data_IF_428993519957
#
_entry.id   IF_428993519957
#
_cell.length_a   1.000
_cell.length_b   1.000
_cell.length_c   1.000
_cell.angle_alpha   90.00
_cell.angle_beta   90.00
_cell.angle_gamma   90.00
#
_symmetry.space_group_name_H-M   'P 1'
#
loop_
_entity.id
_entity.type
_entity.pdbx_description
1 polymer ?
#
# COMPACT_ATOMS: atom_id res chain seq x y z
N UNK A 1 -14.54 7.96 9.44
CA UNK A 1 -15.15 7.39 8.30
C UNK A 1 -14.60 6.69 7.49
N UNK A 2 -14.81 4.74 7.22
CA UNK A 2 -14.70 4.34 6.09
C UNK A 2 -14.25 5.51 4.88
N UNK A 3 -12.97 4.72 4.08
CA UNK A 3 -12.56 5.61 2.74
C UNK A 3 -12.68 4.74 1.83
N UNK A 4 -13.57 4.50 0.52
CA UNK A 4 -13.03 3.66 -0.51
C UNK A 4 -11.63 3.96 -1.35
N UNK A 5 -10.98 3.14 -1.27
CA UNK A 5 -9.58 3.73 -1.95
C UNK A 5 -9.51 2.32 -3.47
N UNK A 6 -8.25 2.63 -3.70
CA UNK A 6 -7.83 1.09 -4.44
C UNK A 6 -5.78 1.14 -3.77
N UNK A 7 -5.84 -0.47 -3.32
CA UNK A 7 -4.23 -0.47 -2.71
C UNK A 7 -3.53 -1.26 -3.74
N UNK A 8 -1.96 -1.31 -3.88
CA UNK A 8 -1.20 -2.35 -4.40
C UNK A 8 -0.35 -2.36 -3.21
N UNK A 9 -0.30 -3.75 -3.13
CA UNK A 9 0.30 -4.23 -1.96
C UNK A 9 1.72 -4.43 -2.32
N UNK A 10 3.05 -4.32 -1.69
CA UNK A 10 4.26 -4.27 -2.47
C UNK A 10 4.88 -5.24 -1.83
N UNK A 11 5.01 -5.56 -0.12
CA UNK A 11 5.24 -6.38 0.80
C UNK A 11 4.27 -6.06 1.80
N UNK A 12 4.85 -7.40 2.48
CA UNK A 12 4.19 -7.48 4.12
C UNK A 12 5.38 -7.76 4.98
N UNK A 13 5.38 -7.55 6.43
CA UNK A 13 5.98 -7.86 7.45
C UNK A 13 4.95 -7.68 8.64
N UNK A 14 5.43 -8.89 10.01
CA UNK A 14 4.90 -8.96 11.15
C UNK A 14 5.21 -7.87 11.63
N UNK A 15 6.26 -6.79 11.39
CA UNK A 15 7.05 -5.91 12.11
C UNK A 15 6.79 -4.50 11.06
N UNK A 16 6.34 -3.29 11.25
CA UNK A 16 6.27 -2.44 10.78
C UNK A 16 7.77 -1.58 10.28
N UNK A 17 8.61 -2.14 11.30
CA UNK A 17 9.96 -1.32 11.08
C UNK A 17 10.74 -1.94 9.85
N UNK A 18 10.31 -3.61 9.39
CA UNK A 18 10.91 -3.68 8.34
C UNK A 18 10.34 -3.18 6.96
N UNK A 19 9.54 -2.99 6.78
CA UNK A 19 8.52 -2.56 5.79
C UNK A 19 8.97 -1.18 5.43
N UNK A 20 9.96 0.08 6.17
CA UNK A 20 10.58 1.14 6.33
C UNK A 20 11.49 1.02 5.16
N UNK A 21 12.36 0.25 5.16
CA UNK A 21 13.54 0.19 3.73
C UNK A 21 12.71 0.38 2.40
N UNK A 22 11.47 -0.45 2.21
CA UNK A 22 10.71 -0.51 1.53
C UNK A 22 9.86 0.59 0.55
N UNK A 23 9.47 1.27 2.01
CA UNK A 23 8.70 2.77 2.02
C UNK A 23 9.88 3.80 0.60
N UNK A 24 11.28 3.88 1.62
CA UNK A 24 11.96 4.61 1.14
C UNK A 24 12.25 4.27 -0.44
N UNK A 25 12.56 3.22 -0.42
CA UNK A 25 12.90 2.70 -1.89
C UNK A 25 11.80 3.00 -2.89
N UNK A 26 10.61 3.07 -2.12
CA UNK A 26 9.19 3.02 -3.37
C UNK A 26 9.34 4.53 -3.88
N UNK A 27 9.31 4.99 -2.43
CA UNK A 27 9.06 7.07 -2.62
C UNK A 27 10.88 7.77 -3.50
N UNK A 28 12.29 6.76 -3.56
CA UNK A 28 13.03 7.07 -4.37
C UNK A 28 12.10 6.86 -5.75
N UNK A 29 11.94 5.81 -6.23
CA UNK A 29 11.23 5.60 -7.29
C UNK A 29 10.27 6.32 -8.12
N UNK A 30 9.26 6.46 -7.27
CA UNK A 30 8.05 7.49 -7.38
C UNK A 30 8.17 9.03 -7.12
N UNK A 31 8.63 9.18 -6.50
CA UNK A 31 8.99 11.02 -6.35
C UNK A 31 8.40 11.20 -4.60
N UNK A 32 8.98 12.37 -4.19
CA UNK A 32 8.45 12.18 -2.84
C UNK A 32 6.78 13.36 -2.84
N UNK A 33 5.79 13.22 -4.05
CA UNK A 33 4.85 14.06 -4.18
C UNK A 33 3.88 12.81 -3.41
N UNK A 34 4.25 11.43 -3.81
CA UNK A 34 3.48 10.40 -3.34
C UNK A 34 3.85 9.88 -1.37
N UNK A 35 4.42 10.54 -0.97
CA UNK A 35 4.62 10.50 0.69
C UNK A 35 3.57 9.66 1.20
N UNK A 36 2.62 10.81 0.71
CA UNK A 36 0.86 10.23 1.58
C UNK A 36 0.43 9.55 1.27
N UNK A 37 0.63 8.53 -0.72
CA UNK A 37 0.45 7.58 -1.12
C UNK A 37 0.90 6.26 -0.82
N UNK A 38 2.20 6.11 -0.17
CA UNK A 38 2.93 5.16 0.05
C UNK A 38 2.74 5.12 1.32
N UNK A 39 2.22 3.99 2.29
CA UNK A 39 1.78 3.99 3.50
C UNK A 39 2.51 2.35 4.24
N UNK A 40 2.67 2.52 4.91
CA UNK A 40 2.96 1.08 6.08
C UNK A 40 1.84 1.30 7.15
N UNK A 41 1.13 0.21 7.05
CA UNK A 41 -0.25 0.26 7.58
C UNK A 41 -0.32 -1.48 8.10
N UNK A 42 -0.83 -1.64 9.42
CA UNK A 42 -2.01 -3.00 9.78
C UNK A 42 -2.49 -3.23 8.65
N UNK A 43 -2.40 -4.37 8.33
CA UNK A 43 -3.34 -4.92 7.05
C UNK A 43 -4.74 -4.85 7.43
N UNK A 44 -5.31 -5.18 8.61
CA UNK A 44 -6.54 -4.89 8.97
C UNK A 44 -7.74 -3.55 8.94
N UNK A 45 -6.09 -2.75 8.61
CA UNK A 45 -6.79 -1.14 8.11
C UNK A 45 -7.43 -1.18 6.86
N UNK A 46 -7.11 -1.70 6.16
CA UNK A 46 -7.68 -1.79 4.97
C UNK A 46 -8.34 -3.39 4.53
N UNK A 47 -9.78 -2.78 4.71
CA UNK A 47 -10.69 -4.22 4.69
C UNK A 47 -10.84 -4.28 3.15
N UNK A 48 -10.63 -5.63 2.37
CA UNK A 48 -10.63 -5.86 1.51
C UNK A 48 -9.32 -6.70 0.76
N UNK A 49 -8.60 -6.88 1.63
CA UNK A 49 -7.20 -7.67 1.83
C UNK A 49 -6.94 -9.14 1.51
N UNK A 50 -6.42 -9.97 0.89
CA UNK A 50 -6.59 -11.42 0.94
C UNK A 50 -6.24 -11.64 2.63
N UNK A 51 -7.33 -12.72 3.07
CA UNK A 51 -6.72 -13.39 4.29
C UNK A 51 -5.47 -12.82 4.69
N UNK A 52 -4.12 -13.53 3.56
CA UNK A 52 -3.05 -13.57 4.23
C UNK A 52 -2.29 -12.39 3.94
N UNK A 53 -2.99 -11.54 2.83
CA UNK A 53 -2.42 -10.14 3.90
C UNK A 53 -2.55 -9.06 4.62
N UNK A 54 -3.66 -9.34 5.59
CA UNK A 54 -4.03 -8.87 6.60
C UNK A 54 -3.38 -9.22 8.01
N UNK A 55 -2.58 -10.10 8.12
CA UNK A 55 -2.05 -10.53 9.12
C UNK A 55 -1.28 -9.93 10.04
N UNK A 56 -0.60 -8.91 9.26
CA UNK A 56 0.87 -8.22 9.98
C UNK A 56 0.30 -6.99 9.10
N UNK A 57 1.72 -6.24 9.29
CA UNK A 57 1.66 -4.96 8.46
C UNK A 57 2.10 -5.06 6.74
N UNK A 58 1.82 -4.00 5.70
CA UNK A 58 1.59 -4.14 4.95
C UNK A 58 2.22 -2.63 4.34
N UNK A 59 2.95 -2.70 2.96
CA UNK A 59 3.60 -1.54 2.53
C UNK A 59 2.70 -1.40 1.29
N UNK A 60 2.33 -0.32 1.26
CA UNK A 60 1.14 -0.20 0.17
C UNK A 60 0.82 1.43 -0.83
N UNK A 61 0.89 1.12 -1.80
CA UNK A 61 0.45 2.85 -2.62
C UNK A 61 -0.98 2.72 -2.74
N UNK A 62 -1.83 3.70 -1.86
CA UNK A 62 -3.06 3.56 -1.67
C UNK A 62 -3.70 4.98 -2.78
N UNK A 63 -4.07 5.00 -3.27
CA UNK A 63 -4.87 5.73 -4.37
C UNK A 63 -6.64 5.63 -4.26
N UNK A 64 -7.34 6.79 -5.20
CA UNK A 64 -8.40 6.82 -4.93
C UNK A 64 -9.13 6.61 -6.36
N UNK A 65 -8.19 6.06 -7.18
CA UNK A 65 -8.80 5.25 -8.51
C UNK A 65 -7.54 3.74 -8.49
N UNK A 66 -7.87 3.28 -9.92
CA UNK A 66 -6.77 2.31 -10.49
C UNK A 66 -5.80 2.58 -11.09
N UNK A 67 -6.49 3.68 -12.20
CA UNK A 67 -5.41 4.15 -13.16
C UNK A 67 -4.29 4.56 -13.02
N UNK A 68 -4.33 5.47 -11.71
CA UNK A 68 -3.04 6.20 -11.35
C UNK A 68 -2.19 5.16 -10.35
N UNK A 69 -2.85 3.79 -9.98
CA UNK A 69 -2.44 2.76 -9.19
C UNK A 69 -1.29 1.74 -10.29
N UNK A 70 -1.76 1.73 -11.72
CA UNK A 70 -0.99 0.72 -12.76
C UNK A 70 -0.11 1.59 -13.23
N UNK A 71 -0.33 2.77 -13.23
CA UNK A 71 1.01 3.40 -14.18
C UNK A 71 1.97 3.64 -12.71
N UNK A 72 1.62 3.72 -11.89
CA UNK A 72 2.42 4.15 -10.65
C UNK A 72 3.65 2.59 -10.03
N UNK A 73 2.52 1.75 -10.07
CA UNK A 73 3.19 0.39 -10.27
C UNK A 73 4.18 0.09 -11.22
N UNK A 74 3.72 0.17 -12.55
CA UNK A 74 4.46 0.31 -13.73
C UNK A 74 6.26 0.55 -13.20
N UNK A 75 6.21 1.71 -12.88
CA UNK A 75 7.37 2.47 -12.53
C UNK A 75 8.69 1.64 -11.19
N UNK A 76 8.00 0.73 -10.79
CA UNK A 76 8.85 -0.46 -9.88
C UNK A 76 9.42 -1.49 -10.57
N UNK A 77 10.61 -2.04 -9.90
CA UNK A 77 11.15 -3.11 -10.13
C UNK A 77 10.24 -4.56 -9.78
N UNK A 78 9.41 -4.11 -9.13
CA UNK A 78 8.90 -5.28 -8.60
C UNK A 78 7.48 -5.68 -8.67
N UNK A 79 6.48 -6.97 -8.73
CA UNK A 79 5.42 -6.73 -8.50
C UNK A 79 4.52 -6.26 -7.43
N UNK A 80 3.08 -5.88 -7.05
CA UNK A 80 2.69 -5.88 -6.40
C UNK A 80 1.90 -7.30 -6.15
N UNK A 81 1.97 -8.28 -4.82
CA UNK A 81 1.37 -9.15 -4.55
C UNK A 81 0.01 -8.73 -3.99
N UNK A 82 -1.24 -7.78 -4.45
CA UNK A 82 -2.30 -7.55 -4.70
C UNK A 82 -2.46 -6.34 -5.00
N UNK A 83 -3.38 -5.96 -6.01
CA UNK A 83 -4.13 -4.97 -6.85
C UNK A 83 -5.52 -4.73 -6.62
N UNK A 84 -5.86 -4.08 -5.61
CA UNK A 84 -7.79 -4.05 -5.89
C UNK A 84 -8.29 -3.12 -4.92
N UNK A 85 -9.86 -2.97 -4.85
CA UNK A 85 -10.40 -2.12 -4.02
C UNK A 85 -10.35 -2.26 -2.68
N UNK A 86 -10.00 -1.63 -1.57
CA UNK A 86 -10.19 -1.98 -0.54
C UNK A 86 -10.75 -0.52 0.22
N UNK A 87 -10.95 -0.47 1.49
CA UNK A 87 -11.83 0.43 2.62
C UNK A 87 -10.72 1.12 3.40
N UNK A 88 -10.18 1.86 3.35
CA UNK A 88 -9.79 2.48 4.39
C UNK A 88 -10.19 2.80 5.69
N UNK A 89 -10.37 1.49 6.89
CA UNK A 89 -11.48 1.88 7.67
C UNK A 89 -10.69 2.61 9.49
N UNK A 90 -9.33 2.58 9.19
CA UNK A 90 -8.89 3.25 10.43
C UNK A 90 -8.45 4.86 10.18
N UNK A 91 -8.79 5.58 11.34
CA UNK A 91 -8.55 6.72 11.00
C UNK A 91 -7.98 7.24 12.07
N UNK A 92 -6.99 8.17 11.86
CA UNK A 92 -5.54 8.54 12.67
C UNK A 92 -6.15 10.03 13.62
#
# INVERSE_FOLDING_TARGET
>A
MPEAAWAAVLDTAADPDRLSAGRKETLAALGDLLEGSVVVSPGECLDGLPPGLSDGYVLAIVRPGPDDLQALTSQLSREPSFIGAVTVVCSD
#
